data_IF_558827908538
#
_entry.id   IF_558827908538
#
_cell.length_a   1.000
_cell.length_b   1.000
_cell.length_c   1.000
_cell.angle_alpha   90.00
_cell.angle_beta   90.00
_cell.angle_gamma   90.00
#
_symmetry.space_group_name_H-M   'P 1'
#
loop_
_entity.id
_entity.type
_entity.pdbx_description
1 polymer ?
#
# COMPACT_ATOMS: atom_id res chain seq x y z
N UNK A 1 21.59 -11.09 29.52
CA UNK A 1 21.66 -9.72 29.80
C UNK A 1 20.54 -9.64 30.81
N UNK A 2 21.02 -9.54 32.11
CA UNK A 2 20.32 -8.80 33.06
C UNK A 2 19.06 -8.03 32.98
N UNK A 3 17.67 -7.97 32.62
CA UNK A 3 16.94 -7.39 33.25
C UNK A 3 16.76 -6.31 34.25
N UNK A 4 17.23 -5.02 34.18
CA UNK A 4 17.00 -4.19 35.57
C UNK A 4 15.11 -4.24 35.82
N UNK A 5 15.23 -4.25 37.08
CA UNK A 5 13.91 -4.01 37.80
C UNK A 5 13.13 -2.62 37.83
N UNK A 6 11.96 -3.28 37.42
CA UNK A 6 11.30 -2.23 37.19
C UNK A 6 10.91 -1.44 38.42
N UNK A 7 11.94 -0.59 39.25
CA UNK A 7 11.20 0.19 40.53
C UNK A 7 10.51 1.20 40.04
N UNK A 8 10.06 1.93 38.99
CA UNK A 8 8.74 2.53 38.48
C UNK A 8 7.39 1.89 38.94
N UNK A 9 7.01 0.88 38.34
CA UNK A 9 5.94 0.38 38.65
C UNK A 9 6.14 -0.56 40.03
N UNK A 10 6.95 -0.44 40.37
CA UNK A 10 6.87 -0.98 42.24
C UNK A 10 6.61 -0.12 42.69
N UNK A 11 7.22 1.34 42.87
CA UNK A 11 6.33 2.95 43.59
C UNK A 11 5.24 2.33 43.32
N UNK A 12 4.44 2.46 42.16
CA UNK A 12 3.00 3.00 41.87
C UNK A 12 2.02 1.80 42.44
N UNK A 13 2.30 0.35 42.15
CA UNK A 13 2.01 -0.95 43.12
C UNK A 13 1.62 -0.15 44.58
N UNK A 14 2.85 -0.05 45.64
CA UNK A 14 2.78 0.54 46.65
C UNK A 14 1.92 1.67 46.85
N UNK A 15 2.27 2.75 46.57
CA UNK A 15 1.14 4.25 46.54
C UNK A 15 -0.43 3.64 46.24
N UNK A 16 -0.51 2.91 45.22
CA UNK A 16 -2.01 2.23 44.90
C UNK A 16 -2.22 1.31 45.90
N UNK A 17 -1.50 0.61 46.37
CA UNK A 17 -2.21 -0.63 47.54
C UNK A 17 -2.26 -1.59 47.03
N UNK A 18 -1.72 -1.77 45.72
CA UNK A 18 -2.66 -2.96 44.94
C UNK A 18 -1.81 -3.92 45.29
N UNK A 19 -2.31 -5.41 45.83
CA UNK A 19 -1.65 -6.35 45.41
C UNK A 19 -1.37 -7.17 44.05
N UNK A 20 -0.34 -7.64 43.52
CA UNK A 20 0.32 -8.53 42.70
C UNK A 20 -1.12 -9.38 41.77
N UNK A 21 -1.93 -10.25 42.88
CA UNK A 21 -2.89 -10.67 42.31
C UNK A 21 -4.41 -9.58 41.84
N UNK A 22 -4.23 -8.69 42.89
CA UNK A 22 -5.59 -8.00 42.26
C UNK A 22 -5.27 -7.12 41.12
N UNK A 23 -3.71 -6.58 40.97
CA UNK A 23 -3.36 -5.59 39.80
C UNK A 23 -3.45 -6.96 38.01
N UNK A 24 -2.93 -7.52 38.65
CA UNK A 24 -3.37 -9.20 37.49
C UNK A 24 -4.88 -9.28 37.37
N UNK A 25 -5.46 -9.29 37.97
CA UNK A 25 -7.30 -9.15 37.83
C UNK A 25 -7.81 -8.10 37.12
N UNK A 26 -7.39 -7.17 37.79
CA UNK A 26 -7.85 -5.95 37.01
C UNK A 26 -7.54 -5.60 35.76
N UNK A 27 -6.49 -5.73 35.24
CA UNK A 27 -6.09 -6.15 33.78
C UNK A 27 -7.06 -7.36 33.06
N UNK A 28 -7.18 -7.92 33.53
CA UNK A 28 -7.96 -9.10 32.66
C UNK A 28 -9.08 -8.80 32.56
N UNK A 29 -9.93 -7.77 33.73
CA UNK A 29 -11.06 -7.47 33.75
C UNK A 29 -11.18 -6.39 32.62
N UNK A 30 -10.20 -5.51 32.92
CA UNK A 30 -10.21 -3.88 31.85
C UNK A 30 -10.12 -4.72 30.07
N UNK A 31 -9.32 -5.75 30.02
CA UNK A 31 -9.11 -6.56 29.01
C UNK A 31 -10.40 -7.48 28.00
N UNK A 32 -11.55 -7.77 29.47
CA UNK A 32 -12.71 -8.46 28.66
C UNK A 32 -13.94 -7.25 28.72
N UNK A 33 -14.00 -6.08 29.20
CA UNK A 33 -14.30 -5.31 28.98
C UNK A 33 -14.66 -4.36 27.41
N UNK A 34 -12.99 -4.21 27.18
CA UNK A 34 -12.39 -3.89 25.91
C UNK A 34 -12.39 -5.13 24.75
N UNK A 35 -13.02 -6.36 24.73
CA UNK A 35 -13.52 -7.40 24.21
C UNK A 35 -12.18 -7.79 23.82
N UNK A 36 -10.65 -7.94 24.54
CA UNK A 36 -9.70 -8.59 24.33
C UNK A 36 -9.52 -9.78 24.81
N UNK A 37 -10.11 -10.95 24.14
CA UNK A 37 -9.85 -12.36 24.42
C UNK A 37 -9.04 -12.65 24.64
N UNK A 38 -8.47 -13.64 25.88
CA UNK A 38 -7.24 -14.20 25.96
C UNK A 38 -6.10 -13.76 26.57
N UNK A 39 -6.18 -12.33 27.70
CA UNK A 39 -5.69 -11.93 28.61
C UNK A 39 -5.96 -12.94 29.86
N UNK A 40 -4.58 -13.75 30.32
CA UNK A 40 -4.71 -14.87 31.15
C UNK A 40 -3.37 -14.06 32.50
N UNK A 41 -3.14 -12.73 32.74
CA UNK A 41 -2.27 -12.74 33.55
C UNK A 41 -2.61 -13.09 34.90
N UNK A 42 -1.52 -13.28 36.28
CA UNK A 42 -1.38 -13.42 37.22
C UNK A 42 -0.62 -12.66 38.03
N UNK A 43 -0.08 -13.25 39.17
CA UNK A 43 0.76 -12.52 39.94
C UNK A 43 2.20 -12.52 39.76
N UNK A 44 2.05 -14.02 38.61
CA UNK A 44 3.54 -14.08 38.54
C UNK A 44 3.88 -13.27 36.80
N UNK A 45 2.64 -12.97 36.37
CA UNK A 45 2.68 -11.85 35.43
C UNK A 45 3.52 -10.30 36.21
N UNK A 46 2.66 -9.99 37.18
CA UNK A 46 3.27 -9.01 37.99
C UNK A 46 4.92 -8.84 38.11
N UNK A 47 4.76 -10.61 38.71
CA UNK A 47 6.32 -10.35 39.50
C UNK A 47 7.39 -10.43 37.90
N UNK A 48 7.04 -11.16 36.88
CA UNK A 48 7.94 -10.59 35.70
C UNK A 48 8.28 -9.35 35.20
N UNK A 49 6.98 -8.40 35.23
CA UNK A 49 7.14 -6.88 34.98
C UNK A 49 8.02 -6.35 35.95
N UNK A 50 7.60 -6.34 37.20
CA UNK A 50 8.84 -5.75 38.21
C UNK A 50 10.15 -6.63 37.88
N UNK A 51 10.16 -7.77 37.63
CA UNK A 51 11.68 -8.01 37.02
C UNK A 51 12.18 -7.43 35.43
N UNK A 52 11.75 -6.74 34.86
CA UNK A 52 12.62 -6.21 33.93
C UNK A 52 11.35 -6.41 32.56
N UNK A 53 10.37 -7.36 32.16
CA UNK A 53 9.69 -7.82 31.58
C UNK A 53 8.77 -6.73 31.30
N UNK A 54 8.84 -6.29 29.64
CA UNK A 54 7.79 -5.20 29.52
C UNK A 54 6.61 -6.15 28.92
N UNK A 55 5.72 -6.07 29.41
CA UNK A 55 4.43 -6.66 28.61
C UNK A 55 3.86 -6.05 27.12
N UNK A 56 3.41 -6.91 26.46
CA UNK A 56 2.73 -6.43 25.14
C UNK A 56 1.92 -6.02 25.08
N UNK A 57 1.98 -4.95 24.10
CA UNK A 57 0.45 -3.98 23.97
C UNK A 57 -0.44 -4.98 24.06
N UNK A 58 -2.05 -3.90 23.87
CA UNK A 58 -1.74 -2.83 25.20
C UNK A 58 -1.64 -2.87 26.59
N UNK A 59 -1.04 -3.99 26.71
CA UNK A 59 -1.34 -3.86 28.76
C UNK A 59 -0.31 -2.63 29.59
N UNK A 60 0.51 -2.16 28.76
CA UNK A 60 1.00 -0.81 29.86
C UNK A 60 0.01 0.32 29.55
N UNK A 61 -1.13 0.32 28.34
CA UNK A 61 -1.71 1.58 28.42
C UNK A 61 -2.46 1.19 29.65
N UNK A 62 -3.19 -0.67 29.56
CA UNK A 62 -4.15 -0.91 30.62
C UNK A 62 -3.54 -0.78 31.97
N UNK A 63 -2.40 -0.95 32.54
CA UNK A 63 -1.91 -0.56 33.28
C UNK A 63 -2.08 1.12 33.97
N UNK A 64 -1.58 1.75 33.10
CA UNK A 64 -1.40 3.16 33.11
C UNK A 64 -2.71 3.81 33.29
N UNK A 65 -4.35 3.72 33.03
CA UNK A 65 -5.81 3.77 33.26
C UNK A 65 -5.86 3.27 34.67
N UNK A 66 -5.55 1.74 34.74
CA UNK A 66 -6.03 1.01 36.28
C UNK A 66 -5.38 1.79 37.49
N UNK A 67 -4.17 2.51 37.07
CA UNK A 67 -3.02 3.12 38.15
C UNK A 67 -3.52 4.90 37.93
N UNK A 68 -4.37 5.52 37.18
CA UNK A 68 -4.88 6.38 37.04
C UNK A 68 -6.31 6.75 37.39
N UNK A 69 -7.19 5.64 37.60
CA UNK A 69 -8.51 5.88 38.10
C UNK A 69 -8.00 5.44 39.89
N UNK A 70 -7.10 4.67 40.22
CA UNK A 70 -6.98 4.36 41.30
C UNK A 70 -6.21 5.81 42.28
N UNK A 71 -5.11 6.29 41.60
CA UNK A 71 -4.41 6.89 42.36
C UNK A 71 -5.11 8.69 42.21
N UNK A 72 -6.02 8.24 41.39
CA UNK A 72 -7.07 9.92 41.15
C UNK A 72 -6.04 11.11 40.42
N UNK A 73 -5.02 10.70 39.67
CA UNK A 73 -3.90 11.57 38.82
C UNK A 73 -3.56 11.03 37.98
N UNK A 74 -3.43 11.75 36.56
CA UNK A 74 -2.88 11.13 35.30
C UNK A 74 -1.75 9.96 35.69
N UNK A 75 -1.63 9.36 35.18
CA UNK A 75 -0.44 8.17 35.36
C UNK A 75 -0.47 7.70 33.95
N UNK A 76 0.61 7.84 32.98
CA UNK A 76 1.20 7.38 31.74
C UNK A 76 1.71 5.75 31.96
N UNK A 77 2.31 5.49 30.63
CA UNK A 77 3.08 4.04 30.39
C UNK A 77 4.32 4.40 30.55
N UNK A 78 4.69 6.09 30.73
CA UNK A 78 6.36 6.09 31.11
C UNK A 78 6.47 6.26 33.08
N UNK A 79 5.44 6.63 33.55
CA UNK A 79 5.18 6.71 34.82
C UNK A 79 6.04 5.36 35.14
N UNK A 80 5.11 4.18 34.54
CA UNK A 80 5.44 3.00 35.28
C UNK A 80 6.61 1.94 34.47
N UNK A 81 7.41 2.83 34.05
CA UNK A 81 8.64 2.86 33.19
C UNK A 81 8.67 1.75 31.79
N UNK A 82 7.71 1.91 31.85
CA UNK A 82 7.11 0.97 30.39
C UNK A 82 6.50 1.83 29.05
N UNK A 83 7.38 3.10 28.89
CA UNK A 83 6.88 4.16 28.10
C UNK A 83 6.83 3.01 27.22
N UNK A 84 5.54 4.10 26.08
CA UNK A 84 5.22 3.62 24.90
C UNK A 84 6.40 3.83 23.91
N UNK A 85 6.75 2.59 23.57
CA UNK A 85 7.75 2.63 22.29
C UNK A 85 6.90 3.66 21.33
N UNK A 86 7.44 5.19 21.26
CA UNK A 86 6.81 5.87 21.09
C UNK A 86 6.87 5.42 19.36
N UNK A 87 5.86 4.67 19.02
CA UNK A 87 5.89 4.71 17.25
C UNK A 87 6.51 5.57 16.67
N UNK A 88 7.68 6.03 15.68
CA UNK A 88 8.05 6.67 15.27
C UNK A 88 7.00 7.60 14.09
N UNK A 89 6.30 8.88 14.15
CA UNK A 89 5.94 9.40 13.47
C UNK A 89 5.90 9.07 11.98
N UNK A 90 7.67 8.59 11.58
CA UNK A 90 7.80 8.45 10.31
C UNK A 90 8.03 6.52 9.97
N UNK A 91 7.18 5.85 10.80
CA UNK A 91 7.33 3.87 10.85
C UNK A 91 7.02 3.97 9.16
N UNK A 92 7.47 3.48 8.78
CA UNK A 92 7.57 2.57 7.30
C UNK A 92 7.50 3.61 6.21
N UNK A 93 8.40 4.77 6.45
CA UNK A 93 9.08 5.44 5.97
C UNK A 93 10.41 5.33 5.21
N UNK A 94 11.26 4.55 5.71
CA UNK A 94 12.46 4.17 5.46
C UNK A 94 12.64 2.73 5.40
N UNK A 95 13.13 2.01 4.53
CA UNK A 95 14.14 0.73 4.04
C UNK A 95 14.82 1.02 5.06
N UNK A 96 15.26 0.11 6.65
CA UNK A 96 16.19 -0.20 7.04
C UNK A 96 16.92 -1.01 6.25
N UNK A 97 18.23 -1.07 7.21
CA UNK A 97 19.89 -1.62 6.91
C UNK A 97 19.69 -2.80 7.00
N UNK A 98 18.93 -3.65 8.25
CA UNK A 98 19.51 -5.11 8.22
C UNK A 98 17.84 -5.70 8.43
N UNK A 99 17.86 -7.03 8.04
CA UNK A 99 16.50 -7.93 7.69
C UNK A 99 15.74 -7.51 8.73
N UNK A 100 16.30 -7.34 10.04
CA UNK A 100 15.51 -7.89 11.80
C UNK A 100 14.87 -6.79 11.44
N UNK A 101 15.50 -5.45 11.81
CA UNK A 101 14.98 -4.09 11.75
C UNK A 101 13.64 -3.98 10.50
N UNK A 102 14.18 -4.56 9.54
CA UNK A 102 12.76 -4.58 8.56
C UNK A 102 11.64 -4.93 8.98
N UNK A 103 12.19 -6.64 9.39
CA UNK A 103 10.74 -7.12 10.36
C UNK A 103 9.78 -6.65 10.98
N UNK A 104 11.00 -5.92 11.90
CA UNK A 104 10.28 -5.22 13.04
C UNK A 104 9.19 -4.26 12.50
N UNK A 105 10.24 -3.11 11.74
CA UNK A 105 9.63 -1.96 10.90
C UNK A 105 8.06 -2.72 10.25
N UNK A 106 8.16 -3.33 9.76
CA UNK A 106 6.70 -3.96 8.80
C UNK A 106 5.73 -4.43 9.82
N UNK A 107 5.80 -5.16 10.63
CA UNK A 107 5.30 -6.06 11.57
C UNK A 107 4.58 -4.84 12.51
N UNK A 108 5.06 -3.58 12.88
CA UNK A 108 4.77 -2.96 13.59
C UNK A 108 4.03 -1.81 12.67
N UNK A 109 4.16 -1.77 11.59
CA UNK A 109 3.04 -0.92 10.81
C UNK A 109 1.45 -1.86 10.80
N UNK A 110 1.98 -3.16 10.18
CA UNK A 110 0.26 -3.63 10.26
C UNK A 110 -0.05 -3.76 11.24
N UNK A 111 0.38 -4.21 12.69
CA UNK A 111 -0.32 -3.50 13.91
C UNK A 111 -0.72 -2.30 14.00
N UNK A 112 -0.14 -1.26 14.17
CA UNK A 112 -0.38 -0.15 14.22
C UNK A 112 -1.62 0.10 13.03
N UNK A 113 -2.16 -0.63 11.84
CA UNK A 113 -3.05 -0.36 11.07
C UNK A 113 -4.31 -0.77 11.98
N UNK A 114 -3.94 -2.56 11.82
CA UNK A 114 -5.00 -3.18 12.90
C UNK A 114 -5.16 -2.42 14.00
N UNK A 115 -4.30 -1.68 14.38
CA UNK A 115 -5.15 -0.88 16.14
C UNK A 115 -5.81 0.68 15.21
N UNK A 116 -5.69 0.79 13.98
CA UNK A 116 -6.06 1.99 13.53
C UNK A 116 -5.71 2.95 14.15
N UNK A 117 -4.11 3.44 14.30
CA UNK A 117 -3.65 4.68 15.52
C UNK A 117 -3.63 5.96 14.61
N UNK A 118 -4.29 6.60 15.05
CA UNK A 118 -4.59 8.05 14.37
C UNK A 118 -2.97 8.64 13.83
N UNK A 119 -2.30 8.42 14.00
CA UNK A 119 -0.43 9.12 13.21
C UNK A 119 -0.87 8.23 12.12
N UNK A 120 -0.84 7.05 11.57
CA UNK A 120 -0.61 6.41 10.14
C UNK A 120 -2.16 6.52 9.53
N UNK A 121 -3.48 6.67 10.11
CA UNK A 121 -4.54 6.78 9.39
C UNK A 121 -5.01 8.49 8.99
N UNK A 122 -3.95 9.49 9.79
CA UNK A 122 -4.01 10.48 9.12
C UNK A 122 -2.57 10.98 8.69
N UNK A 123 -1.77 10.05 8.46
CA UNK A 123 -0.76 10.50 7.39
C UNK A 123 -0.97 10.73 5.96
N UNK A 124 -0.31 11.83 5.77
CA UNK A 124 0.11 12.49 4.46
C UNK A 124 0.99 11.46 3.85
N UNK A 125 1.48 11.87 2.34
CA UNK A 125 2.35 11.41 1.35
C UNK A 125 3.39 12.56 1.80
N UNK A 126 4.79 11.38 1.71
CA UNK A 126 5.84 12.34 1.80
C UNK A 126 7.00 12.50 0.72
N UNK A 127 6.80 13.93 0.13
CA UNK A 127 7.56 13.85 -1.02
C UNK A 127 9.04 13.30 -0.66
N UNK A 128 10.10 12.30 -1.48
CA UNK A 128 11.40 12.14 -1.43
C UNK A 128 11.42 10.49 -0.55
N UNK A 129 10.47 9.82 0.40
CA UNK A 129 10.45 9.03 0.97
C UNK A 129 10.83 8.05 0.09
N UNK A 130 9.96 7.72 -0.80
CA UNK A 130 10.14 6.63 -1.98
C UNK A 130 11.24 6.84 -3.12
N UNK A 131 11.69 8.11 -3.27
CA UNK A 131 12.46 7.96 -4.32
C UNK A 131 14.50 7.79 -2.87
N UNK A 132 14.06 7.94 -1.40
CA UNK A 132 15.29 7.75 -0.52
C UNK A 132 15.10 5.78 -0.57
N UNK A 133 13.74 5.79 -0.68
CA UNK A 133 13.59 3.96 -0.76
C UNK A 133 14.19 3.49 -2.32
N UNK A 134 14.05 3.84 -3.08
CA UNK A 134 14.58 3.43 -4.61
C UNK A 134 16.15 3.25 -4.57
N UNK A 135 16.68 4.31 -3.99
CA UNK A 135 18.03 4.78 -3.72
C UNK A 135 18.67 3.44 -2.56
N UNK A 136 18.05 3.36 -1.42
CA UNK A 136 18.54 2.17 -0.90
C UNK A 136 18.46 0.93 -1.52
N UNK A 137 17.18 0.75 -2.46
CA UNK A 137 17.12 -0.66 -3.19
C UNK A 137 18.18 -1.04 -4.50
N UNK A 138 18.64 0.26 -4.87
CA UNK A 138 19.83 0.38 -6.06
C UNK A 138 21.11 -0.11 -4.96
N UNK A 139 21.24 0.55 -4.20
CA UNK A 139 22.48 0.62 -3.33
C UNK A 139 22.81 -0.98 -2.85
N UNK A 140 24.36 -1.47 -2.64
CA UNK A 140 24.35 -2.43 -2.08
C UNK A 140 24.01 -2.80 -0.98
N UNK A 141 23.61 -3.71 -0.28
CA UNK A 141 22.66 -4.35 0.92
C UNK A 141 24.19 -4.67 2.24
N UNK A 142 24.20 -3.99 3.28
CA UNK A 142 24.83 -4.55 4.41
C UNK A 142 24.46 -5.85 4.33
N UNK A 143 23.66 -6.36 5.38
CA UNK A 143 23.07 -7.32 5.98
C UNK A 143 21.77 -7.37 5.69
N UNK A 144 21.36 -8.26 4.51
CA UNK A 144 19.61 -8.23 3.77
C UNK A 144 19.53 -9.91 4.16
N UNK A 145 20.31 -10.97 4.52
CA UNK A 145 20.12 -12.21 4.62
C UNK A 145 18.50 -12.38 5.40
N UNK A 146 17.48 -12.94 4.89
CA UNK A 146 16.69 -13.37 5.72
C UNK A 146 16.60 -14.82 6.19
N UNK A 147 17.44 -14.96 7.42
CA UNK A 147 17.50 -15.78 8.15
C UNK A 147 16.92 -15.39 9.88
N UNK A 148 16.25 -16.20 10.56
CA UNK A 148 15.87 -16.39 11.89
C UNK A 148 16.01 -17.74 12.59
N UNK A 149 16.29 -17.82 13.45
CA UNK A 149 16.71 -18.59 14.56
C UNK A 149 15.12 -18.60 15.99
N UNK A 150 14.12 -18.76 15.42
CA UNK A 150 12.95 -18.53 16.28
C UNK A 150 12.55 -19.98 16.92
N UNK A 151 11.11 -19.77 17.38
CA UNK A 151 11.02 -21.43 18.23
C UNK A 151 9.75 -21.85 17.12
N UNK A 152 9.37 -21.33 16.03
CA UNK A 152 8.24 -21.84 15.23
C UNK A 152 9.29 -22.44 13.80
N UNK A 153 9.23 -23.14 13.40
CA UNK A 153 9.32 -23.79 12.22
C UNK A 153 8.65 -23.09 11.25
N UNK A 154 9.34 -22.77 9.86
CA UNK A 154 8.90 -22.20 8.97
C UNK A 154 8.55 -22.76 7.59
N UNK A 155 7.65 -23.38 7.02
CA UNK A 155 7.88 -24.31 5.93
C UNK A 155 7.12 -23.21 4.48
N UNK A 156 7.61 -24.46 3.60
CA UNK A 156 6.71 -24.45 2.43
C UNK A 156 5.61 -24.18 1.79
N UNK A 157 5.07 -24.76 3.09
CA UNK A 157 3.33 -24.73 3.36
C UNK A 157 2.66 -23.69 4.08
N UNK A 158 3.22 -22.84 4.79
CA UNK A 158 2.96 -22.08 5.37
C UNK A 158 3.56 -20.73 3.80
N UNK A 159 4.34 -20.94 2.96
CA UNK A 159 4.15 -19.58 2.35
C UNK A 159 3.11 -19.74 1.15
N UNK A 160 3.12 -21.18 0.89
CA UNK A 160 2.54 -21.41 -0.65
C UNK A 160 0.46 -20.76 0.14
N UNK A 161 0.02 -21.26 1.59
CA UNK A 161 -0.84 -20.46 2.29
C UNK A 161 -0.86 -18.86 2.43
N UNK A 162 0.22 -18.37 2.07
CA UNK A 162 0.06 -16.80 1.90
C UNK A 162 0.08 -15.89 0.70
N UNK A 163 0.62 -17.15 -0.21
CA UNK A 163 0.60 -16.89 -2.15
C UNK A 163 -0.99 -16.74 -2.04
N UNK A 164 -1.58 -18.22 -1.72
CA UNK A 164 -2.95 -18.50 -1.89
C UNK A 164 -4.17 -17.35 -1.56
N UNK A 165 -4.00 -16.73 -0.78
CA UNK A 165 -4.78 -15.09 -0.26
C UNK A 165 -4.37 -14.32 -0.60
N UNK A 166 -3.07 -13.86 -1.28
CA UNK A 166 -2.72 -12.94 -1.84
C UNK A 166 -3.39 -13.20 -3.04
N UNK A 167 -3.64 -14.36 -3.84
CA UNK A 167 -3.83 -14.71 -5.42
C UNK A 167 -5.66 -14.05 -5.07
N UNK A 168 -6.25 -14.89 -4.14
CA UNK A 168 -7.91 -14.72 -3.09
C UNK A 168 -8.19 -13.32 -3.36
N UNK A 169 -7.58 -12.30 -2.85
CA UNK A 169 -7.56 -11.17 -2.69
C UNK A 169 -7.32 -10.36 -3.72
N UNK A 170 -6.37 -10.45 -4.52
CA UNK A 170 -6.46 -9.62 -5.82
C UNK A 170 -7.16 -9.98 -6.62
N UNK A 171 -8.12 -10.99 -6.80
CA UNK A 171 -9.35 -11.45 -7.69
C UNK A 171 -10.09 -10.44 -7.09
N UNK A 172 -10.52 -10.52 -5.81
CA UNK A 172 -11.76 -9.76 -5.23
C UNK A 172 -11.35 -7.82 -5.32
N UNK A 173 -10.05 -7.30 -5.24
CA UNK A 173 -10.26 -6.25 -5.31
C UNK A 173 -10.14 -5.97 -6.80
N UNK A 174 -9.71 -6.95 -8.02
CA UNK A 174 -10.03 -6.14 -9.66
C UNK A 174 -11.35 -6.25 -9.51
N UNK A 175 -12.19 -7.34 -9.25
CA UNK A 175 -14.01 -7.30 -9.15
C UNK A 175 -14.68 -6.22 -8.83
N UNK A 176 -14.35 -6.03 -7.41
CA UNK A 176 -15.14 -5.43 -6.74
C UNK A 176 -14.85 -4.12 -6.05
N UNK A 177 -13.35 -3.86 -5.98
CA UNK A 177 -12.43 -2.98 -5.65
C UNK A 177 -11.74 -3.01 -3.90
N UNK A 178 -10.82 -2.40 -3.63
CA UNK A 178 -10.54 -3.30 -2.26
C UNK A 178 -10.84 -2.17 -0.88
N UNK A 179 -11.81 -1.37 -1.17
CA UNK A 179 -12.21 -0.70 0.47
C UNK A 179 -12.66 -1.91 1.55
N UNK A 180 -13.55 -2.95 0.88
CA UNK A 180 -14.12 -3.85 2.05
C UNK A 180 -13.51 -5.01 2.61
N UNK A 181 -12.21 -5.36 1.75
CA UNK A 181 -11.34 -6.33 1.86
C UNK A 181 -9.99 -6.06 2.50
N UNK A 182 -9.49 -4.94 2.45
CA UNK A 182 -8.33 -4.51 2.94
C UNK A 182 -8.09 -4.39 4.51
N UNK A 183 -9.22 -4.50 5.24
CA UNK A 183 -8.81 -4.62 6.69
C UNK A 183 -8.88 -5.80 7.18
N UNK A 184 -9.31 -7.09 6.06
CA UNK A 184 -9.24 -9.10 6.54
C UNK A 184 -7.37 -8.94 6.13
N UNK A 185 -6.79 -8.21 4.61
CA UNK A 185 -5.67 -8.19 4.28
C UNK A 185 -4.89 -7.90 5.25
N UNK A 186 -4.88 -7.01 5.68
CA UNK A 186 -3.78 -5.88 6.96
C UNK A 186 -3.80 -6.98 8.44
N UNK A 187 -5.44 -7.61 8.81
CA UNK A 187 -5.33 -8.63 10.09
C UNK A 187 -4.94 -9.37 9.28
N UNK A 188 -4.79 -10.64 8.12
CA UNK A 188 -3.75 -11.00 7.82
C UNK A 188 -2.67 -11.36 8.58
N UNK A 189 -1.72 -10.21 7.54
CA UNK A 189 -0.42 -9.53 7.64
C UNK A 189 -0.03 -9.50 9.05
N UNK A 190 -1.13 -9.01 10.06
CA UNK A 190 -0.75 -8.53 11.04
C UNK A 190 -0.49 -10.08 12.04
N UNK A 191 -1.77 -10.64 12.13
CA UNK A 191 -1.91 -12.14 12.82
C UNK A 191 -1.83 -13.56 12.27
N UNK A 192 -1.65 -13.41 10.80
CA UNK A 192 -0.77 -15.27 10.11
C UNK A 192 0.46 -14.94 9.87
N UNK A 193 1.18 -13.74 9.06
CA UNK A 193 2.34 -13.63 8.51
C UNK A 193 3.35 -12.94 9.79
N UNK A 194 3.06 -11.75 10.32
CA UNK A 194 3.96 -11.45 11.55
C UNK A 194 4.48 -12.36 12.53
N UNK A 195 3.74 -13.65 12.58
CA UNK A 195 4.54 -14.27 13.68
C UNK A 195 5.41 -15.14 12.76
N UNK A 196 5.30 -15.46 11.44
CA UNK A 196 6.13 -16.08 10.96
C UNK A 196 7.48 -15.79 10.60
N UNK A 197 7.62 -14.69 10.52
CA UNK A 197 8.74 -13.58 10.21
C UNK A 197 9.53 -13.27 11.33
N UNK A 198 8.62 -12.83 12.50
CA UNK A 198 9.46 -12.53 14.16
C UNK A 198 9.72 -13.45 14.54
N UNK A 199 8.88 -14.71 14.90
CA UNK A 199 8.56 -15.92 15.76
C UNK A 199 9.53 -17.33 15.19
N UNK A 200 9.40 -17.45 13.82
CA UNK A 200 10.00 -18.19 12.84
C UNK A 200 11.29 -18.63 12.89
N UNK A 201 12.01 -19.78 12.44
CA UNK A 201 13.13 -20.54 12.46
C UNK A 201 13.06 -20.81 10.93
N UNK A 202 14.00 -20.21 10.06
CA UNK A 202 14.18 -20.29 8.58
C UNK A 202 15.22 -20.02 8.36
N UNK A 203 16.07 -21.20 7.61
CA UNK A 203 17.48 -20.95 6.26
C UNK A 203 16.95 -19.65 5.15
N UNK A 204 18.28 -19.59 4.72
CA UNK A 204 18.29 -18.48 3.86
C UNK A 204 17.53 -18.45 3.01
N UNK A 205 16.78 -19.79 2.24
CA UNK A 205 16.37 -20.29 0.73
C UNK A 205 14.92 -19.98 1.31
N UNK A 206 14.11 -20.61 2.46
CA UNK A 206 13.17 -20.60 2.79
C UNK A 206 12.63 -19.37 2.98
N UNK A 207 13.51 -18.21 3.95
CA UNK A 207 13.31 -16.88 4.42
C UNK A 207 13.23 -16.06 3.27
N UNK A 208 14.37 -16.21 2.23
CA UNK A 208 13.65 -15.72 0.61
C UNK A 208 12.23 -15.86 0.11
N UNK A 209 12.06 -17.05 0.02
CA UNK A 209 10.60 -17.13 -0.41
C UNK A 209 9.26 -17.03 0.38
N UNK A 210 9.59 -16.98 2.01
CA UNK A 210 9.03 -15.90 2.45
C UNK A 210 8.71 -14.59 3.09
N UNK A 211 9.86 -13.84 2.61
CA UNK A 211 10.07 -12.57 2.22
C UNK A 211 9.41 -11.82 1.26
N UNK A 212 9.57 -12.85 -0.11
CA UNK A 212 8.77 -12.75 -1.42
C UNK A 212 7.18 -12.97 -1.10
N UNK A 213 6.71 -13.78 -0.69
CA UNK A 213 5.08 -14.08 -0.61
C UNK A 213 4.36 -12.53 0.61
N UNK A 214 5.14 -12.43 1.82
CA UNK A 214 4.89 -11.43 2.33
C UNK A 214 5.45 -10.17 1.50
N UNK A 215 6.01 -9.62 0.83
CA UNK A 215 5.95 -8.41 0.04
C UNK A 215 5.34 -8.18 -1.09
N UNK A 216 4.61 -9.20 -1.55
CA UNK A 216 3.44 -9.38 -2.37
C UNK A 216 2.17 -9.28 -1.39
N UNK A 217 1.95 -9.79 -0.32
CA UNK A 217 0.55 -9.31 0.45
C UNK A 217 0.79 -8.18 0.78
N UNK A 218 1.98 -6.95 1.15
CA UNK A 218 2.20 -6.03 1.49
C UNK A 218 1.52 -5.22 0.40
N UNK A 219 2.41 -5.25 -0.60
CA UNK A 219 1.96 -4.38 -1.72
C UNK A 219 0.78 -4.48 -2.18
N UNK A 220 -0.21 -5.32 -1.99
CA UNK A 220 -1.42 -5.30 -2.27
C UNK A 220 -2.02 -5.04 -1.75
N UNK A 221 -2.14 -4.54 -0.27
CA UNK A 221 -2.32 -4.15 0.97
C UNK A 221 -2.26 -2.42 1.01
N UNK A 222 -1.03 -2.13 0.19
CA UNK A 222 -0.85 -1.22 -0.23
C UNK A 222 -1.19 -0.22 -1.63
N UNK A 223 -1.69 -1.74 -2.13
CA UNK A 223 -2.54 -1.12 -3.82
C UNK A 223 -3.83 -0.27 -3.13
N UNK A 224 -4.94 -1.58 -2.66
CA UNK A 224 -5.80 -1.40 -1.52
C UNK A 224 -5.71 0.33 -0.93
N UNK A 225 -5.04 0.60 0.00
CA UNK A 225 -4.98 1.87 0.24
C UNK A 225 -4.27 3.03 -0.57
N UNK A 226 -4.03 2.68 -1.50
CA UNK A 226 -4.08 3.87 -2.54
C UNK A 226 -5.35 4.38 -3.37
N UNK A 227 -6.01 3.19 -3.66
CA UNK A 227 -7.24 3.18 -4.03
C UNK A 227 -8.22 3.26 -3.47
N UNK A 228 -8.49 3.87 -2.10
CA UNK A 228 -8.54 4.24 -1.08
C UNK A 228 -8.04 5.82 -0.84
N UNK A 229 -7.29 6.27 -1.57
CA UNK A 229 -6.49 7.58 -1.66
C UNK A 229 -6.03 7.84 -0.29
N UNK A 230 -5.59 7.32 0.70
CA UNK A 230 -4.85 7.13 1.66
C UNK A 230 -3.38 7.21 1.37
N UNK A 231 -2.67 7.96 0.55
CA UNK A 231 -1.68 8.05 -0.10
C UNK A 231 -0.48 7.74 1.06
N UNK A 232 -0.75 8.61 2.30
CA UNK A 232 0.60 8.35 3.07
C UNK A 232 0.98 7.15 3.60
N UNK A 233 -0.61 6.10 4.10
CA UNK A 233 -0.35 4.84 4.06
C UNK A 233 0.21 4.27 3.73
N UNK A 234 -0.50 4.52 2.14
CA UNK A 234 -0.26 3.37 0.48
C UNK A 234 1.88 3.69 0.17
N UNK A 235 2.46 5.05 0.74
CA UNK A 235 3.56 5.18 0.91
C UNK A 235 4.14 4.47 1.74
N UNK A 236 4.25 4.33 2.86
CA UNK A 236 4.70 3.36 3.85
C UNK A 236 4.34 2.15 3.20
N UNK A 237 3.03 1.52 2.82
CA UNK A 237 3.43 -0.18 2.76
C UNK A 237 4.26 -0.67 1.66
N UNK A 238 4.08 0.20 0.29
CA UNK A 238 4.97 0.45 -0.08
C UNK A 238 6.40 -0.04 -0.79
N UNK A 239 6.86 0.63 0.83
CA UNK A 239 8.32 0.95 0.92
C UNK A 239 8.98 -0.52 1.75
N UNK A 240 7.62 -0.58 2.40
CA UNK A 240 8.16 -1.93 3.24
C UNK A 240 8.14 -3.03 2.64
N UNK A 241 7.25 -3.34 1.63
CA UNK A 241 6.69 -4.13 0.38
C UNK A 241 8.42 -4.26 -0.51
N UNK A 242 9.18 -3.15 -1.00
CA UNK A 242 10.37 -2.93 -1.29
C UNK A 242 11.40 -2.99 -0.17
N UNK A 243 11.34 -3.48 0.46
CA UNK A 243 12.10 -3.68 1.72
C UNK A 243 12.09 -5.16 1.96
N UNK A 244 11.09 -5.82 2.02
CA UNK A 244 10.94 -6.84 2.45
C UNK A 244 11.18 -8.07 0.49
N UNK A 245 11.11 -7.39 -0.18
CA UNK A 245 11.60 -7.84 -2.03
C UNK A 245 13.17 -7.87 -2.06
N UNK A 246 13.66 -6.72 -1.10
CA UNK A 246 14.78 -7.10 -0.99
C UNK A 246 15.60 -7.73 -0.43
N UNK A 247 15.01 -8.27 1.00
CA UNK A 247 15.13 -9.24 1.65
C UNK A 247 15.65 -10.71 0.73
N UNK A 248 13.98 -10.84 -0.31
CA UNK A 248 13.83 -12.28 -1.43
C UNK A 248 15.22 -12.08 -2.59
N UNK A 249 15.75 -10.87 -2.59
CA UNK A 249 16.78 -10.57 -3.76
C UNK A 249 15.41 -10.91 -5.69
N UNK A 250 14.44 -9.93 -5.43
CA UNK A 250 13.28 -10.59 -5.93
C UNK A 250 12.80 -9.11 -6.66
N UNK A 251 14.17 -9.23 -8.06
CA UNK A 251 14.11 -7.76 -8.77
C UNK A 251 12.82 -7.85 -9.27
N UNK A 252 11.90 -8.77 -10.12
CA UNK A 252 10.62 -8.66 -10.68
C UNK A 252 9.57 -7.72 -9.66
N UNK A 253 9.35 -8.21 -8.51
CA UNK A 253 8.85 -7.68 -7.55
C UNK A 253 8.97 -6.48 -7.10
N UNK A 254 10.59 -6.19 -6.83
CA UNK A 254 11.06 -4.70 -6.44
C UNK A 254 10.83 -3.69 -8.00
N UNK A 255 10.84 -3.99 -9.18
CA UNK A 255 10.56 -3.69 -9.98
C UNK A 255 8.66 -3.03 -10.38
N UNK A 256 7.87 -4.26 -9.77
CA UNK A 256 6.25 -3.76 -10.16
C UNK A 256 5.83 -2.90 -8.88
N UNK A 257 6.44 -2.92 -7.65
CA UNK A 257 6.42 -1.94 -6.25
C UNK A 257 7.35 -0.52 -7.15
N UNK A 258 7.90 -0.64 -7.23
CA UNK A 258 8.50 0.74 -8.22
C UNK A 258 7.78 1.27 -9.39
N UNK A 259 7.45 0.36 -9.96
CA UNK A 259 6.66 1.19 -11.11
C UNK A 259 5.11 1.56 -10.67
N UNK A 260 4.49 0.75 -9.97
CA UNK A 260 3.27 1.71 -8.96
C UNK A 260 3.27 2.45 -7.90
N UNK A 261 4.40 2.69 -7.42
CA UNK A 261 5.10 3.86 -6.24
C UNK A 261 5.12 5.46 -7.21
N UNK A 262 5.39 4.61 -8.87
CA UNK A 262 5.55 5.77 -9.79
C UNK A 262 4.65 6.35 -10.06
N UNK A 263 3.27 5.35 -10.58
CA UNK A 263 2.24 5.98 -10.70
C UNK A 263 1.58 6.43 -9.76
N UNK A 264 1.38 6.12 -8.64
CA UNK A 264 0.95 6.63 -7.19
C UNK A 264 1.54 7.94 -7.46
N UNK A 265 2.92 8.11 -7.47
CA UNK A 265 3.77 9.54 -7.66
C UNK A 265 3.20 10.63 -8.69
N UNK A 266 2.64 9.74 -10.18
CA UNK A 266 1.88 10.48 -11.16
C UNK A 266 0.34 11.17 -11.43
N UNK A 267 -0.03 9.88 -10.15
CA UNK A 267 -1.44 10.31 -9.66
C UNK A 267 -1.61 11.92 -8.76
N UNK A 268 -0.87 11.67 -7.66
CA UNK A 268 -1.00 12.65 -6.92
C UNK A 268 -0.25 13.96 -7.57
N UNK A 269 0.12 14.07 -8.75
CA UNK A 269 0.79 15.45 -9.36
C UNK A 269 2.83 15.81 -9.05
N UNK A 270 3.23 14.40 -8.64
CA UNK A 270 4.54 14.79 -8.10
C UNK A 270 5.47 14.03 -9.08
N UNK A 271 5.68 14.65 -10.09
CA UNK A 271 6.29 14.04 -12.07
C UNK A 271 7.95 13.85 -11.67
N UNK A 272 8.13 14.58 -10.78
CA UNK A 272 10.16 14.64 -10.66
C UNK A 272 10.06 13.33 -9.45
N UNK A 273 9.48 13.11 -8.70
CA UNK A 273 9.33 12.02 -7.68
C UNK A 273 9.30 10.51 -8.80
N UNK A 274 7.88 10.89 -9.77
CA UNK A 274 7.53 9.63 -10.21
C UNK A 274 8.44 9.33 -11.37
N UNK A 275 9.18 10.06 -11.88
CA UNK A 275 10.93 9.93 -12.70
C UNK A 275 11.85 9.16 -12.23
N UNK A 276 12.34 9.55 -10.46
CA UNK A 276 12.86 8.59 -9.90
C UNK A 276 12.93 6.91 -9.68
N UNK A 277 11.40 7.09 -9.21
CA UNK A 277 10.78 5.65 -9.28
C UNK A 277 11.09 4.78 -10.53
N UNK A 278 10.49 5.16 -11.38
CA UNK A 278 10.07 4.88 -12.84
C UNK A 278 11.62 4.03 -13.03
N UNK A 279 12.89 4.98 -13.04
CA UNK A 279 13.52 4.42 -13.38
C UNK A 279 14.26 3.45 -12.47
N UNK A 280 14.20 3.61 -11.36
CA UNK A 280 14.50 2.49 -10.51
C UNK A 280 14.17 1.57 -10.73
N UNK A 281 12.59 1.31 -11.13
CA UNK A 281 11.98 0.11 -11.99
C UNK A 281 12.56 -0.83 -13.19
N UNK A 282 12.74 0.73 -14.37
CA UNK A 282 13.85 -0.10 -15.16
C UNK A 282 15.43 -0.81 -14.88
N UNK A 283 16.17 -0.34 -14.00
CA UNK A 283 17.19 -1.04 -13.85
C UNK A 283 16.73 -2.40 -13.02
N UNK A 284 15.62 -2.59 -12.36
CA UNK A 284 15.12 -3.55 -11.63
C UNK A 284 14.43 -5.04 -12.95
N UNK A 285 13.61 -3.98 -13.51
CA UNK A 285 13.28 -4.67 -14.72
C UNK A 285 14.26 -5.38 -15.71
N UNK A 286 15.08 -4.85 -15.88
CA UNK A 286 16.28 -5.39 -16.68
C UNK A 286 17.03 -6.41 -15.89
N UNK A 287 16.82 -6.57 -14.81
CA UNK A 287 17.57 -7.36 -14.00
C UNK A 287 17.21 -8.66 -13.89
N UNK A 288 15.56 -8.78 -13.83
CA UNK A 288 14.92 -8.98 -14.20
C UNK A 288 14.89 -10.04 -15.12
N UNK A 289 14.95 -9.40 -16.05
CA UNK A 289 15.14 -10.01 -17.30
C UNK A 289 12.96 -9.91 -18.59
N UNK A 290 12.27 -9.05 -17.55
CA UNK A 290 11.32 -8.90 -17.55
C UNK A 290 10.71 -7.78 -18.79
N UNK A 291 10.31 -8.22 -19.79
CA UNK A 291 10.19 -6.72 -20.66
C UNK A 291 8.96 -6.37 -20.69
N UNK A 292 7.82 -6.76 -20.32
CA UNK A 292 6.65 -6.49 -20.32
C UNK A 292 6.78 -5.11 -18.69
N UNK A 293 7.56 -5.87 -17.83
CA UNK A 293 7.76 -4.42 -16.56
C UNK A 293 9.13 -3.65 -17.22
N UNK A 294 9.90 -3.53 -18.30
CA UNK A 294 10.49 -2.83 -18.43
C UNK A 294 9.45 -1.85 -19.21
N UNK A 295 8.81 -2.61 -20.10
CA UNK A 295 7.80 -1.34 -20.81
C UNK A 295 6.82 -0.62 -19.75
N UNK A 296 6.09 -1.43 -19.05
CA UNK A 296 5.26 -0.48 -18.27
C UNK A 296 6.47 1.04 -17.24
N UNK A 297 7.64 0.64 -17.14
CA UNK A 297 8.42 1.22 -16.56
C UNK A 297 8.99 2.58 -17.38
N UNK A 298 8.97 2.50 -18.29
CA UNK A 298 9.34 3.27 -19.58
C UNK A 298 7.62 4.03 -20.02
N UNK A 299 6.49 4.08 -20.24
CA UNK A 299 5.74 4.06 -19.80
C UNK A 299 5.66 5.66 -18.86
N UNK A 300 5.97 4.90 -17.63
CA UNK A 300 5.30 5.55 -16.47
C UNK A 300 6.42 6.93 -16.26
N UNK A 301 7.52 6.58 -16.89
CA UNK A 301 8.54 7.85 -17.21
C UNK A 301 8.22 8.71 -18.35
N UNK A 302 7.27 8.41 -19.48
CA UNK A 302 6.88 9.15 -20.39
C UNK A 302 5.77 10.04 -19.92
N UNK A 303 5.16 9.56 -18.86
CA UNK A 303 3.87 10.32 -18.10
C UNK A 303 4.59 11.18 -17.60
N UNK A 304 5.75 10.75 -16.35
CA UNK A 304 5.95 12.25 -15.36
C UNK A 304 6.90 13.25 -16.82
N UNK A 305 7.44 12.78 -17.35
CA UNK A 305 7.22 13.55 -18.93
C UNK A 305 6.68 14.01 -19.45
N UNK A 306 5.32 14.02 -19.71
CA UNK A 306 4.16 14.43 -19.80
C UNK A 306 3.60 15.42 -18.71
N UNK A 307 3.21 15.36 -17.19
CA UNK A 307 3.11 16.60 -16.54
C UNK A 307 3.71 17.44 -16.88
N UNK A 308 5.29 17.23 -16.96
CA UNK A 308 6.34 18.31 -17.02
C UNK A 308 6.40 19.00 -18.35
N UNK A 309 5.04 18.76 -19.54
CA UNK A 309 5.13 19.26 -20.45
C UNK A 309 5.76 19.49 -21.16
N UNK A 310 7.06 18.13 -21.21
CA UNK A 310 8.04 17.56 -21.76
C UNK A 310 7.65 16.72 -22.64
N UNK A 311 6.98 17.44 -24.10
CA UNK A 311 6.76 16.62 -25.51
C UNK A 311 7.74 15.56 -25.97
N UNK A 312 9.37 16.13 -25.80
CA UNK A 312 10.27 15.09 -26.41
C UNK A 312 10.52 14.33 -25.89
N UNK A 313 11.03 14.47 -24.79
CA UNK A 313 11.03 13.08 -23.56
C UNK A 313 10.28 12.24 -23.17
N UNK A 314 8.77 12.60 -23.28
CA UNK A 314 7.67 12.08 -23.36
C UNK A 314 7.64 10.94 -24.47
N UNK A 315 7.59 11.59 -25.60
CA UNK A 315 7.96 10.57 -27.37
C UNK A 315 8.60 9.49 -26.74
N UNK A 316 9.95 10.20 -26.46
CA UNK A 316 11.35 9.21 -26.39
C UNK A 316 10.78 7.83 -25.24
N UNK A 317 10.26 8.21 -24.30
CA UNK A 317 10.08 7.22 -23.75
C UNK A 317 8.90 6.44 -24.04
N UNK A 318 7.94 7.32 -24.79
CA UNK A 318 6.28 5.75 -25.34
C UNK A 318 7.13 4.77 -26.38
N UNK A 319 8.21 5.61 -27.31
CA UNK A 319 8.90 5.19 -27.94
C UNK A 319 10.15 4.17 -27.63
N UNK A 320 10.41 3.64 -26.04
CA UNK A 320 11.22 2.90 -25.80
C UNK A 320 9.74 1.96 -24.98
N UNK A 321 9.10 2.34 -24.57
CA UNK A 321 8.05 1.48 -24.14
C UNK A 321 7.57 0.58 -25.31
N UNK A 322 7.17 1.08 -26.15
CA UNK A 322 6.78 -0.01 -27.60
C UNK A 322 7.72 -1.01 -27.67
N UNK A 323 9.25 -0.54 -28.01
CA UNK A 323 10.33 -1.41 -28.49
C UNK A 323 10.42 -2.50 -27.13
N UNK A 324 10.51 -2.30 -25.98
CA UNK A 324 10.49 -3.44 -24.91
C UNK A 324 9.47 -4.36 -24.80
N UNK A 325 8.29 -3.67 -25.13
CA UNK A 325 7.08 -4.17 -25.08
C UNK A 325 6.93 -5.48 -26.40
N UNK A 326 7.51 -4.47 -27.72
CA UNK A 326 7.06 -5.88 -28.77
C UNK A 326 8.50 -6.88 -28.35
N UNK A 327 9.51 -6.68 -28.04
CA UNK A 327 10.59 -7.85 -27.03
C UNK A 327 10.07 -8.61 -26.04
N UNK A 328 8.66 -8.80 -25.84
CA UNK A 328 8.65 -9.65 -24.86
C UNK A 328 8.17 -10.61 -25.58
N UNK A 329 8.08 -11.72 -24.33
CA UNK A 329 7.95 -13.43 -24.84
C UNK A 329 6.81 -13.93 -24.03
N UNK A 330 5.54 -13.37 -25.07
CA UNK A 330 3.95 -14.15 -23.91
C UNK A 330 4.15 -15.76 -24.01
N UNK A 331 3.97 -16.21 -22.73
CA UNK A 331 3.78 -17.12 -21.99
C UNK A 331 5.05 -17.65 -20.96
N UNK A 332 6.38 -16.83 -21.61
CA UNK A 332 7.51 -17.13 -20.79
C UNK A 332 7.84 -15.99 -19.57
N UNK A 333 7.26 -15.12 -19.47
CA UNK A 333 7.47 -13.92 -18.59
C UNK A 333 6.42 -14.50 -17.69
N UNK A 334 6.70 -13.98 -15.94
CA UNK A 334 5.85 -14.40 -15.13
C UNK A 334 4.40 -14.25 -15.19
N UNK A 335 3.48 -15.18 -14.76
CA UNK A 335 1.82 -15.06 -14.85
C UNK A 335 1.47 -13.57 -14.41
N UNK A 336 1.95 -13.02 -13.23
CA UNK A 336 1.76 -11.76 -12.83
C UNK A 336 1.78 -10.72 -13.31
N UNK A 337 2.78 -10.52 -14.51
CA UNK A 337 2.76 -9.51 -15.46
C UNK A 337 1.62 -9.34 -16.38
N UNK A 338 1.39 -10.36 -16.90
CA UNK A 338 0.07 -10.26 -18.12
C UNK A 338 -0.98 -9.80 -18.10
N UNK A 339 -1.17 -8.76 -17.12
CA UNK A 339 -2.11 -7.89 -17.49
C UNK A 339 -1.91 -6.39 -18.01
N UNK A 340 -0.26 -6.68 -17.79
CA UNK A 340 0.47 -5.20 -19.07
C UNK A 340 0.42 -6.09 -20.25
N UNK A 341 -1.13 -5.62 -21.01
CA UNK A 341 -1.32 -6.27 -22.51
C UNK A 341 -1.00 -5.10 -23.28
N UNK A 342 -1.47 -4.87 -24.83
CA UNK A 342 -1.69 -4.05 -25.42
C UNK A 342 -2.75 -3.23 -24.96
N UNK A 343 -3.74 -3.02 -24.56
CA UNK A 343 -4.87 -2.24 -24.16
C UNK A 343 -4.26 -1.77 -23.28
N UNK A 344 -3.37 -2.13 -22.18
CA UNK A 344 -3.16 -1.22 -20.81
C UNK A 344 -1.67 -0.63 -21.25
N UNK A 345 -1.63 -1.03 -22.20
CA UNK A 345 -0.18 -0.27 -22.91
C UNK A 345 -0.91 1.17 -23.62
N UNK A 346 -1.96 0.94 -24.09
CA UNK A 346 -2.51 2.03 -25.18
C UNK A 346 -3.07 3.12 -24.05
N UNK A 347 -4.09 2.61 -22.85
CA UNK A 347 -4.67 3.23 -22.22
C UNK A 347 -3.45 4.46 -21.36
N UNK A 348 -2.12 3.75 -21.32
CA UNK A 348 -1.00 4.55 -20.48
C UNK A 348 -0.54 5.84 -21.61
N UNK A 349 -0.43 5.28 -23.06
CA UNK A 349 -0.38 6.16 -23.89
C UNK A 349 -1.37 7.17 -23.95
N UNK A 350 -2.69 6.50 -23.52
CA UNK A 350 -3.47 7.92 -23.67
C UNK A 350 -3.39 8.86 -22.98
N UNK A 351 -3.23 8.54 -21.59
CA UNK A 351 -2.50 9.08 -20.98
C UNK A 351 -1.87 10.30 -20.85
N UNK A 352 -0.68 9.70 -21.41
CA UNK A 352 0.56 10.76 -21.53
C UNK A 352 -0.33 12.13 -22.75
N UNK A 353 -0.99 11.87 -23.63
CA UNK A 353 -1.38 12.62 -24.69
C UNK A 353 -2.53 13.49 -24.44
N UNK A 354 -3.05 12.82 -22.82
CA UNK A 354 -4.10 13.84 -22.63
C UNK A 354 -3.59 14.62 -21.73
N UNK A 355 -2.29 14.62 -20.76
CA UNK A 355 -1.99 15.42 -20.04
C UNK A 355 -1.04 16.44 -20.78
N UNK A 356 -0.30 16.18 -22.27
CA UNK A 356 -0.04 17.15 -23.13
C UNK A 356 -0.58 17.82 -23.45
N UNK A 357 -2.20 17.70 -23.42
CA UNK A 357 -3.44 18.14 -24.24
C UNK A 357 -3.43 18.25 -25.86
N UNK A 358 -3.16 16.90 -26.15
CA UNK A 358 -3.67 16.56 -27.69
C UNK A 358 -3.96 14.79 -27.46
N UNK A 359 -5.63 15.80 -27.86
CA UNK A 359 -6.69 15.40 -28.06
C UNK A 359 -6.57 13.97 -29.18
N UNK A 360 -6.08 14.39 -30.05
CA UNK A 360 -6.37 13.23 -31.36
C UNK A 360 -5.87 12.35 -31.15
N UNK A 361 -4.34 12.20 -30.68
CA UNK A 361 -3.64 10.59 -30.10
C UNK A 361 -3.93 10.64 -28.86
N UNK A 362 -4.85 11.46 -27.84
CA UNK A 362 -5.27 10.55 -26.77
C UNK A 362 -6.58 9.56 -27.13
N UNK A 363 -7.73 10.02 -27.42
CA UNK A 363 -8.88 9.50 -28.12
C UNK A 363 -8.45 8.40 -29.21
N UNK A 364 -7.48 8.31 -29.93
CA UNK A 364 -6.63 7.15 -30.97
C UNK A 364 -6.35 5.98 -29.94
N UNK A 365 -5.62 6.06 -28.93
CA UNK A 365 -5.19 4.89 -28.04
C UNK A 365 -6.29 4.84 -26.79
N UNK A 366 -6.97 5.76 -26.60
CA UNK A 366 -8.00 4.82 -25.33
C UNK A 366 -9.19 4.90 -26.03
N UNK A 367 -9.31 4.68 -27.61
CA UNK A 367 -10.19 3.28 -28.07
C UNK A 367 -9.64 2.29 -28.23
N UNK A 368 -8.33 2.24 -28.65
CA UNK A 368 -7.71 0.88 -28.32
C UNK A 368 -7.37 0.23 -27.37
N UNK A 369 -7.48 0.97 -25.76
CA UNK A 369 -7.43 0.48 -25.00
C UNK A 369 -9.00 -0.07 -24.27
N UNK A 370 -10.14 -0.10 -25.00
CA UNK A 370 -11.35 -0.55 -24.79
C UNK A 370 -10.81 -2.46 -25.33
N UNK A 371 -10.48 -2.22 -26.32
CA UNK A 371 -10.30 -3.67 -26.69
C UNK A 371 -9.36 -4.54 -25.42
N UNK A 372 -9.99 -4.30 -24.04
CA UNK A 372 -9.30 -5.04 -23.45
C UNK A 372 -10.36 -5.78 -22.84
N UNK A 373 -9.65 -7.04 -21.70
CA UNK A 373 -10.79 -8.08 -21.12
C UNK A 373 -12.12 -7.59 -20.05
N UNK A 374 -12.89 -7.83 -20.49
CA UNK A 374 -14.22 -7.07 -20.10
C UNK A 374 -14.60 -7.68 -18.42
N UNK A 375 -13.61 -8.51 -18.11
CA UNK A 375 -13.47 -8.71 -16.08
C UNK A 375 -13.00 -7.70 -15.82
N UNK A 376 -11.81 -6.84 -16.27
CA UNK A 376 -11.49 -5.70 -15.96
C UNK A 376 -12.33 -4.39 -15.99
N UNK A 377 -13.64 -4.41 -14.81
CA UNK A 377 -14.38 -3.82 -14.94
C UNK A 377 -14.29 -2.07 -14.91
N UNK A 378 -13.74 -1.95 -13.18
CA UNK A 378 -12.68 -0.73 -12.78
C UNK A 378 -12.09 -0.21 -14.28
N UNK A 379 -11.28 -0.88 -14.69
CA UNK A 379 -10.37 -0.44 -15.89
C UNK A 379 -10.95 -0.36 -16.92
N UNK A 380 -12.22 -0.63 -17.44
CA UNK A 380 -12.84 -0.33 -18.58
C UNK A 380 -13.45 1.37 -18.38
N UNK A 381 -13.93 1.70 -17.14
CA UNK A 381 -14.78 2.75 -16.63
C UNK A 381 -13.16 4.18 -16.92
N UNK A 382 -12.12 3.50 -16.40
CA UNK A 382 -10.78 4.90 -16.17
C UNK A 382 -10.99 5.04 -17.85
N UNK A 383 -11.08 3.64 -18.73
CA UNK A 383 -10.34 4.25 -20.09
C UNK A 383 -11.50 4.79 -21.08
N UNK A 384 -12.57 4.66 -20.52
CA UNK A 384 -13.96 5.70 -21.09
C UNK A 384 -13.97 6.70 -20.64
N UNK A 385 -13.74 7.01 -19.45
CA UNK A 385 -13.39 8.22 -19.11
C UNK A 385 -12.27 8.88 -19.26
N UNK A 386 -11.08 8.74 -19.78
CA UNK A 386 -10.26 8.71 -20.58
C UNK A 386 -10.21 9.31 -21.92
N UNK A 387 -11.11 8.81 -22.62
CA UNK A 387 -11.88 8.35 -24.16
C UNK A 387 -12.63 9.96 -23.84
N UNK A 388 -13.64 10.02 -22.94
CA UNK A 388 -14.78 11.33 -22.95
C UNK A 388 -13.95 12.58 -23.13
N UNK A 389 -12.19 12.29 -21.79
CA UNK A 389 -11.41 13.30 -21.93
C UNK A 389 -10.61 13.85 -23.43
N UNK A 390 -10.63 13.10 -24.45
CA UNK A 390 -9.45 13.15 -25.13
C UNK A 390 -11.16 13.90 -26.14
N UNK A 391 -11.89 13.37 -26.27
CA UNK A 391 -13.33 13.91 -27.14
C UNK A 391 -13.22 15.06 -26.89
N UNK A 392 -13.51 15.60 -25.58
CA UNK A 392 -13.95 16.61 -25.16
C UNK A 392 -12.58 18.06 -25.88
N UNK A 393 -11.88 17.60 -25.74
CA UNK A 393 -10.39 18.35 -26.24
C UNK A 393 -10.77 18.47 -27.85
N UNK A 394 -11.55 17.76 -28.29
CA UNK A 394 -11.15 17.86 -30.26
C UNK A 394 -12.59 18.27 -30.07
N UNK A 395 -13.14 18.54 -29.69
CA UNK A 395 -14.54 18.86 -29.65
C UNK A 395 -15.89 18.29 -30.28
N UNK A 396 -15.31 16.82 -29.91
CA UNK A 396 -16.76 15.60 -30.70
C UNK A 396 -17.71 15.53 -29.10
N UNK A 397 -18.13 16.60 -28.48
CA UNK A 397 -18.69 16.78 -27.29
C UNK A 397 -20.25 15.48 -27.04
N UNK A 398 -20.65 15.25 -28.34
CA UNK A 398 -21.88 14.24 -27.94
C UNK A 398 -21.09 13.03 -27.99
N UNK A 399 -20.02 12.58 -28.36
CA UNK A 399 -19.35 11.02 -28.50
C UNK A 399 -18.81 11.43 -26.92
N UNK A 400 -18.29 12.19 -26.35
CA UNK A 400 -18.04 12.25 -25.38
C UNK A 400 -19.25 12.29 -24.22
N UNK A 401 -20.20 12.67 -24.59
CA UNK A 401 -21.48 12.62 -23.37
C UNK A 401 -21.43 11.01 -23.73
N UNK A 402 -21.44 10.40 -24.24
CA UNK A 402 -21.91 8.83 -24.71
C UNK A 402 -21.05 7.77 -24.12
N UNK A 403 -19.26 8.20 -24.01
CA UNK A 403 -18.32 7.65 -22.83
C UNK A 403 -18.44 7.92 -21.76
N UNK A 404 -18.44 8.51 -21.30
CA UNK A 404 -19.02 9.43 -20.31
C UNK A 404 -20.24 8.48 -19.24
N UNK A 405 -20.84 8.65 -19.99
CA UNK A 405 -22.36 7.69 -19.57
C UNK A 405 -22.46 6.80 -19.51
N UNK A 406 -21.51 5.38 -20.59
CA UNK A 406 -21.02 4.52 -19.84
C UNK A 406 -20.07 4.31 -18.72
N UNK A 407 -19.34 5.43 -18.73
CA UNK A 407 -18.30 5.12 -17.88
C UNK A 407 -19.03 5.06 -15.81
N UNK A 408 -20.41 6.29 -16.47
CA UNK A 408 -20.92 6.35 -15.06
C UNK A 408 -21.96 5.03 -14.58
N UNK A 409 -22.48 4.52 -15.88
CA UNK A 409 -22.96 3.08 -15.33
C UNK A 409 -22.29 1.86 -14.64
N UNK A 410 -21.28 2.04 -15.67
CA UNK A 410 -19.89 1.18 -14.81
C UNK A 410 -19.69 1.75 -13.39
N UNK A 411 -19.45 3.25 -13.12
CA UNK A 411 -18.90 3.68 -11.65
C UNK A 411 -19.71 3.52 -10.57
N UNK A 412 -21.22 3.06 -10.54
CA UNK A 412 -22.28 2.88 -10.12
C UNK A 412 -22.57 1.33 -9.11
N UNK A 413 -21.63 0.58 -9.55
CA UNK A 413 -21.66 -0.95 -9.48
C UNK A 413 -20.24 -0.85 -8.63
N UNK A 414 -19.18 -0.12 -8.49
CA UNK A 414 -17.61 -0.02 -8.36
C UNK A 414 -17.80 0.92 -6.76
N UNK A 415 -17.20 0.27 -5.80
CA UNK A 415 -16.24 0.75 -4.34
C UNK A 415 -15.20 1.41 -4.17
N UNK A 416 -14.65 2.41 -4.80
CA UNK A 416 -13.07 3.18 -4.95
C UNK A 416 -13.60 4.15 -4.77
N UNK A 417 -12.58 5.25 -4.13
CA UNK A 417 -12.80 6.60 -4.14
C UNK A 417 -11.97 7.43 -5.39
N UNK A 418 -10.79 6.59 -6.10
CA UNK A 418 -10.41 7.03 -7.45
C UNK A 418 -11.10 6.99 -8.46
N UNK A 419 -12.39 5.89 -8.70
CA UNK A 419 -13.75 6.05 -9.18
C UNK A 419 -14.52 7.79 -8.85
N UNK A 420 -14.40 8.29 -7.55
CA UNK A 420 -15.44 9.73 -7.68
C UNK A 420 -14.57 10.48 -7.96
N UNK A 421 -12.95 10.59 -7.56
CA UNK A 421 -12.09 11.47 -8.54
C UNK A 421 -12.00 11.62 -10.02
N UNK A 422 -11.85 10.55 -10.90
CA UNK A 422 -12.48 10.86 -12.19
C UNK A 422 -13.61 11.04 -12.58
N UNK A 423 -14.48 10.88 -12.09
CA UNK A 423 -16.09 11.52 -12.05
C UNK A 423 -15.63 12.73 -11.88
N UNK A 424 -15.25 13.18 -10.68
CA UNK A 424 -15.40 14.63 -10.61
C UNK A 424 -14.21 15.59 -11.64
N UNK A 425 -13.61 14.76 -12.34
CA UNK A 425 -12.57 15.46 -13.25
C UNK A 425 -13.43 15.32 -14.42
N UNK A 426 -14.18 14.25 -14.57
CA UNK A 426 -15.53 14.39 -16.04
C UNK A 426 -16.10 15.93 -15.69
N UNK A 427 -16.97 15.96 -14.53
CA UNK A 427 -17.67 17.13 -14.42
C UNK A 427 -16.92 18.30 -14.71
N UNK A 428 -15.27 18.67 -14.16
CA UNK A 428 -15.06 20.02 -14.61
C UNK A 428 -14.63 19.84 -15.73
N UNK A 429 -14.28 18.65 -16.34
CA UNK A 429 -14.10 19.05 -17.80
C UNK A 429 -15.41 19.14 -18.96
N UNK A 430 -16.68 18.52 -18.07
CA UNK A 430 -17.69 18.93 -19.04
C UNK A 430 -18.57 20.35 -18.73
N UNK A 431 -18.27 20.97 -17.73
CA UNK A 431 -18.33 22.65 -17.37
C UNK A 431 -18.62 23.89 -18.78
N UNK A 432 -17.19 23.53 -19.24
CA UNK A 432 -17.45 24.46 -20.54
C UNK A 432 -18.25 24.38 -21.65
N UNK A 433 -19.17 23.07 -21.26
CA UNK A 433 -20.19 22.62 -22.43
C UNK A 433 -21.90 22.47 -21.77
N UNK A 434 -21.48 23.04 -20.38
CA UNK A 434 -22.67 23.03 -19.51
C UNK A 434 -24.17 23.30 -20.44
N UNK A 435 -24.46 24.61 -21.70
CA UNK A 435 -25.58 24.54 -22.47
C UNK A 435 -26.17 23.11 -23.07
N UNK A 436 -25.34 22.57 -23.53
CA UNK A 436 -25.79 21.44 -24.27
C UNK A 436 -26.50 20.00 -23.59
N UNK A 437 -27.98 19.93 -24.07
CA UNK A 437 -28.68 19.41 -23.62
C UNK A 437 -27.72 17.77 -22.72
N UNK A 438 -27.40 17.17 -23.51
CA UNK A 438 -26.59 15.96 -23.42
C UNK A 438 -25.64 16.05 -22.23
N UNK A 439 -24.92 17.19 -22.25
CA UNK A 439 -23.72 17.05 -20.81
C UNK A 439 -24.97 17.82 -19.71
N UNK A 440 -25.70 18.54 -19.50
CA UNK A 440 -26.54 18.30 -18.24
C UNK A 440 -27.33 17.46 -17.40
N UNK A 441 -27.95 16.45 -18.75
CA UNK A 441 -28.41 15.03 -18.23
C UNK A 441 -27.16 14.57 -17.53
N UNK A 442 -26.11 15.03 -17.72
CA UNK A 442 -24.78 14.15 -17.68
C UNK A 442 -24.26 14.33 -16.13
N UNK A 443 -24.26 15.86 -15.72
CA UNK A 443 -24.27 16.82 -14.82
C UNK A 443 -24.99 16.65 -13.44
N UNK A 444 -26.42 16.15 -14.22
CA UNK A 444 -27.35 15.96 -13.03
C UNK A 444 -27.59 14.03 -12.50
N UNK A 445 -27.24 13.45 -13.23
CA UNK A 445 -26.84 11.79 -13.20
C UNK A 445 -25.38 11.85 -12.33
N UNK A 446 -24.24 12.41 -13.04
CA UNK A 446 -22.57 12.96 -11.87
C UNK A 446 -23.04 13.56 -10.34
N UNK A 447 -24.58 14.35 -10.02
CA UNK A 447 -24.59 14.78 -8.85
C UNK A 447 -24.94 13.84 -7.97
N UNK A 448 -25.53 12.94 -8.43
CA UNK A 448 -26.56 11.97 -7.99
C UNK A 448 -25.60 10.44 -7.55
N UNK A 449 -24.41 10.66 -8.11
CA UNK A 449 -23.12 9.39 -7.33
C UNK A 449 -22.14 9.91 -7.01
N UNK A 450 -21.60 11.03 -7.01
CA UNK A 450 -20.63 12.46 -6.24
C UNK A 450 -21.48 13.41 -5.42
N UNK A 451 -22.58 13.46 -4.22
CA UNK A 451 -22.88 14.63 -4.23
C UNK A 451 -22.00 15.70 -3.83
N UNK A 452 -21.83 17.07 -3.80
CA UNK A 452 -20.57 18.12 -3.88
C UNK A 452 -20.22 18.17 -2.48
#
# INVERSE_FOLDING_TARGET
>A
MEREPNRLLKRLIDEAGFTYKELARRVNDLGVVRGLSGLRHDHGSVLRWLGGQRPKDPVPGMLAEIFTLRLGRKVGSEDLGMPDVSIPLDLGQEITRTWHEGVATVTALWRADVERRKFLLDSTFVIGAGSVGAVRWLAPPLEARPVAGGSRMVGMADIAAIREVTRSFGELDNRFGGGRIRSAVVKYLDTAVAPLLNDGSYAEATGKELASAAAELTRLAGWMAYDLEHHGVAQRYLIQALRLARGADDHGLAGEILAGMSHQAVYIGQPAHALDLARAAQVSARRAGIASLLAEAYVLEAHAHALLQDRTACAGALHRAERAFDGRKPGAEPGWIAYFDEAYLSAKFAHCFRDLGDGAQAVRHARRSLEMDGRFVRGRMFNLSLLAAGLLRTGEVEEACTAAGEALDLAGGLQSVRTRSYVTDLRERLEPYAAEPRVRELTERIGELVPA
#
